data_IF_355444494370
#
_entry.id   IF_355444494370
#
_cell.length_a   1.000
_cell.length_b   1.000
_cell.length_c   1.000
_cell.angle_alpha   90.00
_cell.angle_beta   90.00
_cell.angle_gamma   90.00
#
_symmetry.space_group_name_H-M   'P 1'
#
loop_
_entity.id
_entity.type
_entity.pdbx_description
1 polymer ?
#
# COMPACT_ATOMS: atom_id res chain seq x y z
N UNK A 1 -9.43 25.34 -11.90
CA UNK A 1 -8.86 24.63 -10.67
C UNK A 1 -9.43 23.11 -10.43
N UNK A 2 -10.35 22.73 -10.37
CA UNK A 2 -10.21 21.42 -9.92
C UNK A 2 -9.90 20.14 -11.26
N UNK A 3 -9.95 20.64 -12.49
CA UNK A 3 -9.27 19.51 -13.33
C UNK A 3 -7.88 19.49 -13.52
N UNK A 4 -6.85 20.63 -12.38
CA UNK A 4 -5.58 20.29 -12.46
C UNK A 4 -5.29 20.12 -11.13
N UNK A 5 -6.74 20.14 -10.07
CA UNK A 5 -6.07 19.56 -8.99
C UNK A 5 -6.36 17.63 -9.17
N UNK A 6 -7.14 17.72 -9.38
CA UNK A 6 -7.86 16.19 -10.49
C UNK A 6 -6.32 15.42 -10.70
N UNK A 7 -6.08 16.01 -11.62
CA UNK A 7 -4.68 15.43 -12.64
C UNK A 7 -3.72 15.28 -11.39
N UNK A 8 -3.35 16.76 -10.39
CA UNK A 8 -1.86 16.75 -9.53
C UNK A 8 -2.45 15.77 -8.85
N UNK A 9 -3.53 14.95 -7.99
CA UNK A 9 -3.56 13.91 -6.95
C UNK A 9 -3.12 12.65 -7.70
N UNK A 10 -3.40 12.57 -9.08
CA UNK A 10 -3.32 11.04 -10.19
C UNK A 10 -1.54 11.57 -10.32
N UNK A 11 -0.87 12.47 -10.37
CA UNK A 11 0.32 12.46 -10.91
C UNK A 11 1.10 12.59 -9.42
N UNK A 12 0.81 12.51 -8.48
CA UNK A 12 1.29 13.03 -6.59
C UNK A 12 1.66 11.31 -6.87
N UNK A 13 0.83 10.14 -7.30
CA UNK A 13 0.63 9.20 -6.71
C UNK A 13 2.09 8.30 -7.38
N UNK A 14 2.13 8.46 -8.86
CA UNK A 14 3.11 8.42 -9.81
C UNK A 14 4.93 8.64 -9.04
N UNK A 15 4.80 10.17 -8.76
CA UNK A 15 5.91 10.40 -8.43
C UNK A 15 6.72 10.01 -7.17
N UNK A 16 5.34 9.71 -5.62
CA UNK A 16 5.71 9.21 -4.78
C UNK A 16 6.04 8.00 -4.78
N UNK A 17 5.95 6.84 -5.83
CA UNK A 17 5.93 5.23 -6.44
C UNK A 17 7.66 5.96 -6.85
N UNK A 18 8.18 6.41 -7.59
CA UNK A 18 9.22 6.62 -8.29
C UNK A 18 10.30 7.32 -6.91
N UNK A 19 10.35 8.10 -5.94
CA UNK A 19 10.68 8.03 -5.34
C UNK A 19 10.78 7.54 -3.93
N UNK A 20 10.01 6.41 -4.16
CA UNK A 20 10.40 5.46 -2.86
C UNK A 20 10.91 4.27 -3.40
N UNK A 21 10.79 3.49 -4.83
CA UNK A 21 11.54 2.86 -5.24
C UNK A 21 12.89 3.36 -5.73
N UNK A 22 13.88 4.64 -5.86
CA UNK A 22 14.50 5.41 -6.11
C UNK A 22 15.47 5.43 -4.85
N UNK A 23 15.00 5.50 -3.75
CA UNK A 23 15.23 5.39 -2.20
C UNK A 23 15.58 4.50 -1.43
N UNK A 24 14.67 3.26 -2.10
CA UNK A 24 15.09 1.74 -1.88
C UNK A 24 15.91 1.13 -2.72
N UNK A 25 15.84 1.37 -3.91
CA UNK A 25 16.55 0.17 -4.59
C UNK A 25 17.83 1.44 -5.58
N UNK A 26 18.94 0.91 -5.58
CA UNK A 26 20.01 1.97 -6.03
C UNK A 26 19.87 2.27 -7.69
N UNK A 27 19.12 1.28 -8.49
CA UNK A 27 19.08 1.20 -10.24
C UNK A 27 17.51 1.06 -9.78
N UNK A 28 16.85 2.11 -11.11
CA UNK A 28 15.91 2.02 -11.42
C UNK A 28 16.14 1.36 -12.75
N UNK A 29 16.91 0.68 -13.55
CA UNK A 29 16.95 0.26 -14.45
C UNK A 29 16.70 -1.58 -14.78
N UNK A 30 16.94 -1.58 -13.62
CA UNK A 30 16.26 -3.45 -12.68
C UNK A 30 14.70 -2.92 -13.20
N UNK A 31 14.39 -2.37 -12.33
CA UNK A 31 12.77 -2.56 -12.46
C UNK A 31 11.72 -2.04 -13.20
N UNK A 32 12.70 -1.34 -14.07
CA UNK A 32 11.98 -0.65 -15.40
C UNK A 32 11.66 -1.69 -16.47
N UNK A 33 12.90 -2.65 -16.65
CA UNK A 33 13.37 -3.91 -17.47
C UNK A 33 11.98 -5.14 -16.64
N UNK A 34 11.66 -4.89 -15.80
CA UNK A 34 10.65 -6.26 -15.09
C UNK A 34 9.26 -6.18 -15.93
N UNK A 35 9.15 -7.26 -15.93
CA UNK A 35 7.61 -7.46 -16.69
C UNK A 35 6.53 -6.75 -15.57
N UNK A 36 5.36 -6.28 -16.30
CA UNK A 36 4.07 -5.45 -15.60
C UNK A 36 3.73 -5.99 -14.24
N UNK A 37 3.73 -7.60 -14.29
CA UNK A 37 3.48 -8.39 -13.12
C UNK A 37 4.78 -8.21 -11.94
N UNK A 38 6.12 -8.56 -12.20
CA UNK A 38 7.36 -8.63 -11.37
C UNK A 38 6.91 -6.95 -10.94
N UNK A 39 7.19 -6.24 -11.29
CA UNK A 39 7.04 -4.61 -11.34
C UNK A 39 6.36 -3.75 -10.14
N UNK A 40 5.13 -4.94 -10.37
CA UNK A 40 3.72 -4.75 -9.49
C UNK A 40 3.78 -5.50 -8.04
N UNK A 41 4.91 -6.44 -8.26
CA UNK A 41 4.84 -7.15 -7.26
C UNK A 41 6.09 -6.42 -6.32
N UNK A 42 7.33 -6.08 -6.97
CA UNK A 42 8.32 -4.89 -6.50
C UNK A 42 7.96 -3.82 -5.93
N UNK A 43 6.74 -2.87 -6.24
CA UNK A 43 5.71 -1.69 -5.57
C UNK A 43 5.60 -2.34 -4.24
N UNK A 44 4.64 -3.09 -4.57
CA UNK A 44 3.80 -3.32 -3.50
C UNK A 44 4.59 -4.01 -1.99
N UNK A 45 5.91 -4.55 -2.71
CA UNK A 45 6.78 -5.20 -1.81
C UNK A 45 7.12 -4.11 -0.78
N UNK A 46 7.88 -2.92 -1.92
CA UNK A 46 8.46 -1.62 -1.25
C UNK A 46 7.53 -0.75 -0.34
N UNK A 47 6.11 -0.63 -0.64
CA UNK A 47 5.45 -0.28 0.38
C UNK A 47 4.92 -0.62 1.88
N UNK A 48 5.03 -2.54 1.65
CA UNK A 48 4.68 -3.12 2.59
C UNK A 48 6.20 -3.04 3.58
N UNK A 49 7.22 -2.93 2.79
CA UNK A 49 8.54 -2.99 3.89
C UNK A 49 8.87 -1.29 4.32
N UNK A 50 8.26 -0.40 3.67
CA UNK A 50 8.21 1.26 4.22
C UNK A 50 7.36 1.36 5.39
N UNK A 51 5.71 0.68 5.16
CA UNK A 51 5.02 0.90 6.31
C UNK A 51 5.71 0.11 7.36
N UNK A 52 6.50 -1.21 7.54
CA UNK A 52 6.95 -1.57 8.53
C UNK A 52 8.03 -1.06 9.09
N UNK A 53 9.15 -0.23 8.52
CA UNK A 53 9.79 0.73 9.30
C UNK A 53 8.84 1.65 9.75
N UNK A 54 8.14 2.30 8.67
CA UNK A 54 7.41 3.48 10.16
C UNK A 54 6.91 2.47 11.17
N UNK A 55 6.57 1.44 11.21
CA UNK A 55 5.65 0.78 12.34
C UNK A 55 6.51 0.60 13.60
N UNK A 56 8.05 -0.16 13.06
CA UNK A 56 8.68 -0.22 13.85
C UNK A 56 9.38 0.97 14.62
N UNK A 57 9.44 2.19 13.97
CA UNK A 57 9.82 3.51 14.57
C UNK A 57 8.96 3.96 15.93
N UNK A 58 7.55 3.74 15.25
CA UNK A 58 6.44 3.67 16.36
C UNK A 58 6.49 3.13 17.58
N UNK A 59 6.76 1.75 17.04
CA UNK A 59 6.89 0.46 18.54
C UNK A 59 8.30 1.29 19.13
N UNK A 60 9.15 1.25 18.59
CA UNK A 60 10.31 1.76 19.21
C UNK A 60 9.85 3.17 20.21
N UNK A 61 9.22 4.30 19.86
CA UNK A 61 8.64 5.68 20.53
C UNK A 61 7.90 4.48 21.68
N UNK A 62 6.86 4.05 21.83
CA UNK A 62 6.49 3.21 22.68
C UNK A 62 6.22 2.31 23.47
N UNK A 63 8.09 1.72 22.89
CA UNK A 63 8.60 0.79 23.58
C UNK A 63 9.33 1.41 24.84
N UNK A 64 9.72 2.81 24.69
CA UNK A 64 10.25 3.41 26.03
C UNK A 64 9.44 3.80 27.30
N UNK A 65 8.16 3.64 27.10
CA UNK A 65 6.75 3.38 28.08
C UNK A 65 6.77 2.03 28.38
N UNK A 66 7.01 1.18 27.97
CA UNK A 66 6.55 -0.22 28.10
C UNK A 66 7.54 -0.61 29.47
N UNK A 67 7.15 -1.39 30.75
CA UNK A 67 7.54 -1.89 31.58
C UNK A 67 7.35 -3.60 31.25
N UNK A 68 7.66 -4.62 32.39
CA UNK A 68 7.07 -6.01 32.53
C UNK A 68 6.00 -6.44 32.02
N UNK A 69 5.44 -5.23 33.06
CA UNK A 69 3.56 -5.45 33.25
C UNK A 69 2.70 -5.21 31.79
N UNK A 70 3.47 -4.44 30.93
CA UNK A 70 2.60 -3.98 29.85
C UNK A 70 3.55 -3.69 28.49
N UNK A 71 5.07 -5.16 28.35
CA UNK A 71 5.50 -4.98 27.17
C UNK A 71 4.78 -5.95 26.39
N UNK A 72 5.15 -5.15 24.95
CA UNK A 72 4.12 -6.23 23.45
C UNK A 72 5.16 -6.26 22.44
N UNK A 73 5.38 -7.53 21.75
CA UNK A 73 6.43 -7.56 21.05
C UNK A 73 6.18 -6.92 19.42
N UNK A 74 7.15 -6.59 19.08
CA UNK A 74 6.59 -5.63 17.50
C UNK A 74 5.74 -6.93 16.62
N UNK A 75 6.20 -8.05 16.79
CA UNK A 75 4.90 -8.72 16.03
C UNK A 75 3.57 -8.72 16.70
N UNK A 76 3.59 -8.92 17.93
CA UNK A 76 2.05 -8.75 18.38
C UNK A 76 1.52 -7.10 18.02
N UNK A 77 2.34 -6.17 18.09
CA UNK A 77 2.27 -4.55 17.69
C UNK A 77 2.01 -4.39 16.32
N UNK A 78 2.85 -5.17 15.47
CA UNK A 78 2.31 -5.32 13.87
C UNK A 78 0.64 -6.26 13.72
N UNK A 79 0.47 -7.37 14.42
CA UNK A 79 -1.04 -7.85 14.02
C UNK A 79 -1.66 -6.95 14.62
N UNK A 80 -1.47 -5.96 15.91
CA UNK A 80 -2.83 -5.54 16.62
C UNK A 80 -3.13 -4.36 15.31
N UNK A 81 -2.14 -3.53 14.96
CA UNK A 81 -2.16 -2.57 13.65
C UNK A 81 -2.97 -2.87 12.37
N UNK A 82 -2.66 -3.84 12.00
CA UNK A 82 -2.82 -4.97 10.79
C UNK A 82 -4.74 -5.42 10.53
N UNK A 83 -4.33 -6.25 11.93
CA UNK A 83 -6.16 -6.17 12.37
C UNK A 83 -7.33 -4.89 11.81
N UNK A 84 -6.73 -4.34 12.44
CA UNK A 84 -7.92 -3.83 12.43
C UNK A 84 -8.03 -2.55 10.27
N UNK A 85 -6.89 -3.30 9.47
CA UNK A 85 -6.91 -2.74 8.61
C UNK A 85 -7.69 -4.10 7.08
N UNK A 86 -8.08 -4.85 8.05
CA UNK A 86 -9.23 -6.21 7.41
C UNK A 86 -10.55 -4.93 7.54
N UNK A 87 -10.76 -4.35 6.16
CA UNK A 87 -12.29 -3.77 5.88
C UNK A 87 -12.24 -4.81 5.27
N UNK A 88 -14.04 -5.81 5.61
CA UNK A 88 -14.75 -6.49 4.84
C UNK A 88 -14.16 -6.32 3.24
N UNK A 89 -13.46 -7.21 3.06
CA UNK A 89 -13.24 -7.14 1.35
C UNK A 89 -15.06 -7.63 1.71
N UNK A 90 -15.80 -6.77 1.27
CA UNK A 90 -17.41 -7.70 0.71
C UNK A 90 -16.87 -8.57 -0.12
N UNK A 91 -17.92 -10.29 0.30
CA UNK A 91 -18.02 -11.21 -0.41
C UNK A 91 -18.87 -10.68 -1.38
N UNK A 92 -18.38 -9.96 -2.35
CA UNK A 92 -18.94 -9.87 -3.35
C UNK A 92 -19.39 -10.72 -4.73
N UNK A 93 -20.70 -11.59 -4.83
CA UNK A 93 -20.81 -12.80 -5.24
C UNK A 93 -20.52 -12.50 -6.70
N UNK A 94 -19.88 -13.50 -7.85
CA UNK A 94 -19.22 -13.63 -9.31
C UNK A 94 -20.21 -13.28 -10.07
N UNK A 95 -21.39 -13.41 -9.64
CA UNK A 95 -22.64 -12.23 -10.76
C UNK A 95 -22.87 -11.21 -10.41
N UNK A 96 -22.42 -10.42 -9.01
CA UNK A 96 -22.59 -8.65 -9.02
C UNK A 96 -20.73 -7.85 -9.52
N UNK A 97 -20.40 -9.21 -9.54
CA UNK A 97 -18.81 -8.66 -10.32
C UNK A 97 -19.14 -8.49 -11.92
N UNK A 98 -19.79 -9.73 -12.56
CA UNK A 98 -20.17 -9.77 -13.68
C UNK A 98 -21.37 -8.30 -14.34
N UNK A 99 -22.04 -7.81 -13.31
CA UNK A 99 -23.03 -6.87 -13.90
C UNK A 99 -22.17 -5.30 -13.59
N UNK A 100 -21.53 -5.58 -12.64
CA UNK A 100 -20.74 -3.86 -12.42
C UNK A 100 -19.61 -4.07 -14.26
N UNK A 101 -18.96 -4.92 -14.44
CA UNK A 101 -17.84 -5.26 -15.85
C UNK A 101 -19.13 -4.74 -16.83
N UNK A 102 -20.16 -5.27 -16.85
CA UNK A 102 -21.55 -4.97 -18.19
C UNK A 102 -22.02 -3.66 -18.29
N UNK A 103 -21.92 -2.53 -16.98
CA UNK A 103 -22.25 -1.11 -16.91
C UNK A 103 -21.35 -0.40 -16.80
N UNK A 104 -20.06 -0.40 -16.83
CA UNK A 104 -18.30 -0.09 -17.15
C UNK A 104 -18.56 -0.40 -18.65
N UNK A 105 -18.76 -1.53 -19.54
CA UNK A 105 -18.56 -1.62 -21.10
C UNK A 105 -19.93 -0.67 -21.76
N UNK A 106 -21.37 -0.71 -20.61
CA UNK A 106 -21.91 0.08 -21.36
C UNK A 106 -21.98 1.76 -21.53
N UNK A 107 -20.97 2.18 -20.94
CA UNK A 107 -20.67 3.27 -20.01
C UNK A 107 -19.60 4.20 -21.26
N UNK A 108 -18.81 3.00 -21.59
CA UNK A 108 -17.87 3.27 -23.08
C UNK A 108 -17.95 2.92 -24.12
N UNK A 109 -18.76 2.86 -24.81
CA UNK A 109 -19.81 2.19 -25.97
C UNK A 109 -20.44 3.35 -25.94
#
# INVERSE_FOLDING_TARGET
MERFFIQSCSIDKIVEIEELLLRRYSSLDYILNLSYKDGLEFIFKAYEKELEDRLWDRWLVDYRWMNESNFVSFEDYKNKTSSSSNKNVENISKEAIEEKVKEIINLTL
#
